data_IF_667441961111
#
_entry.id   IF_667441961111
#
_cell.length_a   1.000
_cell.length_b   1.000
_cell.length_c   1.000
_cell.angle_alpha   90.00
_cell.angle_beta   90.00
_cell.angle_gamma   90.00
#
_symmetry.space_group_name_H-M   'P 1'
#
loop_
_entity.id
_entity.type
_entity.pdbx_description
1 polymer ?
#
# COMPACT_ATOMS: atom_id res chain seq x y z
N UNK A 1 7.95 51.69 -27.80
CA UNK A 1 7.34 50.88 -26.82
C UNK A 1 6.86 50.13 -27.18
N UNK A 2 7.06 49.16 -26.35
CA UNK A 2 7.48 47.28 -26.53
C UNK A 2 5.84 46.64 -26.76
N UNK A 3 5.37 46.08 -27.72
CA UNK A 3 3.94 45.76 -27.81
C UNK A 3 3.55 44.83 -26.43
N UNK A 4 1.76 44.87 -25.82
CA UNK A 4 1.34 44.52 -25.33
C UNK A 4 1.23 43.39 -24.90
N UNK A 5 1.57 42.44 -26.24
CA UNK A 5 1.75 41.35 -26.72
C UNK A 5 2.56 40.30 -25.99
N UNK A 6 4.02 41.00 -25.47
CA UNK A 6 5.08 40.59 -25.44
C UNK A 6 5.11 40.64 -23.43
N UNK A 7 4.48 41.54 -23.00
CA UNK A 7 4.01 41.58 -21.51
C UNK A 7 2.97 40.54 -21.51
N UNK A 8 2.06 39.90 -21.90
CA UNK A 8 1.32 39.64 -21.66
C UNK A 8 1.82 37.77 -21.93
N UNK A 9 2.89 37.73 -22.81
CA UNK A 9 3.63 36.32 -22.94
C UNK A 9 4.11 36.05 -21.46
N UNK A 10 5.20 36.86 -21.40
CA UNK A 10 5.99 37.01 -19.83
C UNK A 10 5.12 36.57 -18.36
N UNK A 11 3.36 37.32 -18.52
CA UNK A 11 2.50 37.09 -17.50
C UNK A 11 2.06 35.52 -17.57
N UNK A 12 2.04 34.89 -18.56
CA UNK A 12 1.47 33.94 -18.75
C UNK A 12 2.18 32.30 -18.24
N UNK A 13 3.74 32.81 -18.39
CA UNK A 13 4.82 31.86 -17.86
C UNK A 13 5.44 32.23 -16.65
N UNK A 14 4.85 33.54 -16.29
CA UNK A 14 4.84 34.00 -14.15
C UNK A 14 3.83 33.08 -13.54
N UNK A 15 2.49 32.52 -13.93
CA UNK A 15 1.61 31.85 -13.39
C UNK A 15 2.39 30.80 -12.65
N UNK A 16 2.21 30.26 -11.99
CA UNK A 16 2.84 28.87 -11.14
C UNK A 16 1.85 28.04 -11.47
N UNK A 17 2.24 27.12 -12.46
CA UNK A 17 1.48 25.60 -12.69
C UNK A 17 0.63 24.95 -11.64
N UNK A 18 -0.47 25.35 -11.59
CA UNK A 18 -1.36 24.15 -10.27
C UNK A 18 -0.83 23.25 -10.30
N UNK A 19 -0.50 22.52 -9.20
CA UNK A 19 0.58 20.81 -9.40
C UNK A 19 -0.88 20.23 -9.61
N UNK A 20 -1.18 19.58 -10.87
CA UNK A 20 -2.34 18.88 -11.45
C UNK A 20 -2.06 17.50 -10.13
N UNK A 21 -3.19 17.26 -9.35
CA UNK A 21 -3.20 16.18 -8.59
C UNK A 21 -2.98 15.06 -9.76
N UNK A 22 -1.68 14.34 -9.08
CA UNK A 22 -1.30 13.10 -9.48
C UNK A 22 -2.00 11.95 -9.24
N UNK A 23 -3.08 11.46 -10.86
CA UNK A 23 -3.83 10.16 -11.08
C UNK A 23 -2.45 9.30 -10.72
N UNK A 24 -3.06 8.13 -9.83
CA UNK A 24 -2.26 6.89 -9.80
C UNK A 24 -2.54 5.69 -11.15
N UNK A 25 -1.39 5.77 -11.81
CA UNK A 25 -1.60 4.60 -12.66
C UNK A 25 -0.84 3.37 -12.42
N UNK A 26 -1.14 2.42 -12.69
CA UNK A 26 -0.12 1.11 -12.63
C UNK A 26 -0.03 0.58 -13.78
N UNK A 27 1.15 0.62 -13.85
CA UNK A 27 1.77 0.04 -15.44
C UNK A 27 0.94 0.53 -16.44
N UNK A 28 0.42 2.01 -16.68
CA UNK A 28 0.05 2.47 -17.68
C UNK A 28 -1.44 2.98 -17.66
N UNK A 29 -2.37 2.28 -16.68
CA UNK A 29 -3.40 1.73 -16.64
C UNK A 29 -3.96 2.97 -15.48
N UNK A 30 -4.85 3.80 -15.31
CA UNK A 30 -5.82 4.35 -14.27
C UNK A 30 -6.33 3.48 -13.10
N UNK A 31 -6.62 3.62 -12.04
CA UNK A 31 -7.13 2.80 -10.80
C UNK A 31 -8.77 2.75 -11.42
N UNK A 32 -9.59 3.27 -11.96
CA UNK A 32 -11.26 3.08 -12.74
C UNK A 32 -11.16 2.35 -13.77
N UNK A 33 -10.06 2.60 -14.30
CA UNK A 33 -10.24 1.32 -15.37
C UNK A 33 -9.89 -0.41 -15.09
N UNK A 34 -8.67 0.19 -13.94
CA UNK A 34 -8.47 -1.63 -13.22
C UNK A 34 -9.26 -2.26 -12.53
N UNK A 35 -10.54 -1.36 -12.20
CA UNK A 35 -11.72 -1.97 -11.44
C UNK A 35 -12.57 -2.65 -12.05
N UNK A 36 -12.38 -1.83 -13.63
CA UNK A 36 -13.98 -2.28 -14.48
C UNK A 36 -13.40 -4.01 -15.26
N UNK A 37 -11.62 -3.30 -15.14
CA UNK A 37 -10.99 -5.04 -15.84
C UNK A 37 -11.38 -5.99 -15.20
N UNK A 38 -11.57 -7.16 -16.45
CA UNK A 38 -11.45 -8.46 -16.07
C UNK A 38 -10.20 -9.35 -15.02
N UNK A 39 -10.75 -10.31 -14.21
CA UNK A 39 -9.61 -10.66 -13.39
C UNK A 39 -8.09 -11.39 -14.61
N UNK A 40 -8.64 -11.81 -15.71
CA UNK A 40 -7.68 -12.33 -16.39
C UNK A 40 -6.79 -11.27 -17.02
N UNK A 41 -7.23 -10.05 -17.30
CA UNK A 41 -6.74 -9.09 -18.33
C UNK A 41 -6.09 -8.59 -16.75
N UNK A 42 -6.01 -8.42 -15.90
CA UNK A 42 -5.24 -7.93 -14.54
C UNK A 42 -4.69 -9.01 -14.44
N UNK A 43 -4.37 -10.77 -14.58
CA UNK A 43 -3.39 -11.60 -14.59
C UNK A 43 -2.17 -10.91 -15.69
N UNK A 44 -2.48 -10.50 -16.39
CA UNK A 44 -1.32 -10.06 -17.63
C UNK A 44 -0.62 -9.58 -16.70
N UNK A 45 -1.29 -8.33 -16.63
CA UNK A 45 -0.65 -6.80 -16.00
C UNK A 45 0.65 -7.26 -14.31
N UNK A 46 -0.18 -8.10 -13.97
CA UNK A 46 0.62 -8.76 -12.83
C UNK A 46 1.92 -9.05 -12.86
N UNK A 47 3.18 -9.25 -12.24
CA UNK A 47 4.01 -9.99 -11.81
C UNK A 47 4.07 -11.32 -11.72
N UNK A 48 5.15 -12.48 -12.09
CA UNK A 48 4.93 -13.72 -12.25
C UNK A 48 4.73 -14.34 -11.34
N UNK A 49 4.91 -13.87 -9.62
CA UNK A 49 4.25 -14.65 -8.39
C UNK A 49 2.70 -14.44 -8.34
N UNK A 50 2.48 -13.53 -8.62
CA UNK A 50 0.75 -13.07 -8.81
C UNK A 50 0.06 -14.02 -9.23
N UNK A 51 0.79 -13.68 -10.48
CA UNK A 51 -0.10 -14.53 -11.40
C UNK A 51 -0.23 -15.90 -11.62
N UNK A 52 1.20 -16.30 -11.25
CA UNK A 52 0.97 -17.88 -10.47
C UNK A 52 0.19 -18.57 -9.42
N UNK A 53 0.11 -17.46 -8.45
CA UNK A 53 -0.97 -17.39 -7.46
C UNK A 53 -2.48 -17.42 -7.66
N UNK A 54 -2.60 -16.98 -8.87
CA UNK A 54 -3.54 -16.80 -9.61
C UNK A 54 -4.42 -18.04 -10.61
N UNK A 55 -3.75 -18.12 -11.21
CA UNK A 55 -3.16 -19.43 -12.15
C UNK A 55 -3.83 -20.81 -11.37
N UNK A 56 -3.28 -20.86 -10.17
CA UNK A 56 -3.59 -22.00 -9.11
C UNK A 56 -4.59 -21.98 -8.62
N UNK A 57 -5.09 -21.29 -8.80
CA UNK A 57 -6.76 -20.78 -8.08
C UNK A 57 -6.75 -20.28 -7.30
N UNK A 58 -8.07 -19.17 -6.87
CA UNK A 58 -8.34 -18.56 -5.46
C UNK A 58 -9.12 -19.41 -4.66
N UNK A 59 -7.91 -19.86 -3.15
CA UNK A 59 -8.86 -20.40 -2.06
C UNK A 59 -10.10 -20.11 -1.36
N UNK A 60 -10.94 -20.77 -0.92
CA UNK A 60 -12.33 -20.47 -0.70
C UNK A 60 -11.73 -19.18 0.73
N UNK A 61 -11.18 -19.11 1.14
CA UNK A 61 -10.82 -18.08 2.28
C UNK A 61 -10.22 -16.94 1.66
N UNK A 62 -9.90 -16.44 0.88
CA UNK A 62 -9.28 -15.29 -0.20
C UNK A 62 -10.67 -14.51 -0.47
N UNK A 63 -12.27 -15.29 -1.05
CA UNK A 63 -13.49 -15.09 -1.47
C UNK A 63 -13.76 -14.72 -0.53
N UNK A 64 -14.09 -15.33 1.16
CA UNK A 64 -14.34 -14.99 1.64
C UNK A 64 -14.36 -13.55 2.38
N UNK A 65 -12.90 -13.34 2.72
CA UNK A 65 -12.36 -12.14 2.93
C UNK A 65 -12.62 -10.78 1.50
N UNK A 66 -12.80 -11.04 0.74
CA UNK A 66 -12.95 -10.17 -0.42
C UNK A 66 -14.53 -10.00 -0.56
N UNK A 67 -15.46 -10.64 -0.01
CA UNK A 67 -16.61 -10.66 0.45
C UNK A 67 -17.22 -9.44 1.34
N UNK A 68 -16.26 -10.31 2.65
CA UNK A 68 -16.82 -9.03 3.58
C UNK A 68 -16.33 -7.60 3.88
N UNK A 69 -14.92 -7.72 3.00
CA UNK A 69 -14.26 -5.91 2.45
C UNK A 69 -15.52 -5.52 1.43
N UNK A 70 -16.24 -5.62 0.63
CA UNK A 70 -17.39 -5.62 -0.52
C UNK A 70 -18.09 -4.79 0.60
N UNK A 71 -18.50 -5.93 1.46
CA UNK A 71 -19.98 -5.83 2.60
C UNK A 71 -19.14 -4.25 3.33
N UNK A 72 -18.20 -4.39 4.09
CA UNK A 72 -17.39 -3.09 4.48
C UNK A 72 -17.81 -2.11 3.79
N UNK A 73 -17.17 -1.65 2.58
CA UNK A 73 -17.38 -0.75 1.69
C UNK A 73 -18.28 -0.19 1.21
N UNK A 74 -19.40 -1.19 1.38
CA UNK A 74 -20.80 -0.60 0.73
C UNK A 74 -21.58 -0.08 2.06
N UNK A 75 -21.28 -0.69 3.43
CA UNK A 75 -21.98 0.04 4.67
C UNK A 75 -21.61 1.04 4.84
N UNK A 76 -20.67 1.90 4.39
CA UNK A 76 -20.02 2.98 4.92
C UNK A 76 -20.47 4.37 4.62
N UNK A 77 -20.51 5.45 5.53
CA UNK A 77 -21.20 6.52 4.55
C UNK A 77 -20.33 7.14 4.07
N UNK A 78 -20.40 7.90 2.82
CA UNK A 78 -19.52 8.69 2.24
C UNK A 78 -18.46 8.96 2.78
N UNK A 79 -17.33 9.39 2.42
CA UNK A 79 -16.67 10.63 3.15
C UNK A 79 -15.73 9.41 4.42
N UNK A 80 -16.09 8.46 5.20
CA UNK A 80 -15.62 7.52 6.03
C UNK A 80 -14.86 6.17 6.18
N UNK A 81 -13.44 6.19 6.83
CA UNK A 81 -13.39 5.03 6.19
C UNK A 81 -14.15 3.94 7.07
N UNK A 82 -14.21 2.31 6.00
CA UNK A 82 -14.76 1.07 6.47
C UNK A 82 -14.15 0.95 7.79
N UNK A 83 -15.32 -0.02 8.15
CA UNK A 83 -14.53 -1.24 9.60
C UNK A 83 -13.87 -2.01 8.98
N UNK A 84 -12.56 -1.92 10.01
CA UNK A 84 -11.39 -2.57 9.62
C UNK A 84 -11.75 -3.92 10.32
N UNK A 85 -11.40 -4.59 8.76
CA UNK A 85 -11.83 -6.17 8.75
C UNK A 85 -10.32 -7.18 9.13
N UNK A 86 -10.46 -7.70 10.75
CA UNK A 86 -9.18 -8.11 11.14
C UNK A 86 -9.03 -9.86 9.75
N UNK A 87 -7.76 -10.46 9.74
CA UNK A 87 -7.66 -11.38 8.82
C UNK A 87 -5.98 -11.50 9.22
N UNK A 88 -6.11 -13.19 8.89
CA UNK A 88 -4.23 -14.01 9.52
C UNK A 88 -3.63 -14.33 7.65
N UNK A 89 -5.06 -13.90 6.70
CA UNK A 89 -4.02 -14.53 5.56
C UNK A 89 -3.03 -13.33 4.73
N UNK A 90 -2.05 -13.76 5.30
CA UNK A 90 -1.21 -12.67 5.31
C UNK A 90 -0.32 -13.03 3.76
N UNK A 91 -1.13 -14.37 3.15
CA UNK A 91 -0.74 -14.50 1.70
C UNK A 91 -1.46 -14.23 0.68
N UNK A 92 -2.62 -13.22 0.48
CA UNK A 92 -3.56 -12.97 0.28
C UNK A 92 -2.89 -11.59 -1.18
N UNK A 93 -2.85 -11.87 -2.26
CA UNK A 93 -2.53 -10.13 -2.90
C UNK A 93 -3.49 -9.14 -2.78
N UNK A 94 -3.42 -8.08 -2.69
CA UNK A 94 -4.04 -6.81 -3.17
C UNK A 94 -4.22 -6.81 -4.37
N UNK A 95 -5.90 -7.17 -4.72
CA UNK A 95 -6.88 -6.35 -5.54
C UNK A 95 -7.19 -5.29 -5.60
N UNK A 96 -7.21 -4.71 -6.66
CA UNK A 96 -8.03 -3.29 -7.24
C UNK A 96 -9.11 -2.43 -6.19
N UNK A 97 -9.73 -3.88 -6.33
CA UNK A 97 -11.19 -3.35 -5.76
C UNK A 97 -11.08 -3.28 -3.85
N UNK A 98 -9.60 -4.07 -3.80
CA UNK A 98 -9.20 -3.26 -2.12
C UNK A 98 -9.07 -2.08 -1.80
N UNK A 99 -9.03 -1.26 -2.57
CA UNK A 99 -8.49 0.09 -2.66
C UNK A 99 -9.60 0.72 -1.90
N UNK A 100 -8.86 1.67 -0.52
CA UNK A 100 -9.47 2.35 0.19
C UNK A 100 -10.54 1.53 1.52
N UNK A 101 -10.18 0.17 1.57
CA UNK A 101 -10.24 -0.95 2.31
C UNK A 101 -9.53 -0.65 4.10
N UNK A 102 -10.22 -0.62 4.98
CA UNK A 102 -9.41 -0.99 6.22
C UNK A 102 -8.92 -2.44 6.65
N UNK A 103 -7.19 -3.01 6.67
CA UNK A 103 -7.38 -4.06 6.92
C UNK A 103 -6.57 -4.55 7.89
N UNK A 104 -6.80 -5.13 8.85
CA UNK A 104 -6.17 -5.95 10.34
C UNK A 104 -5.63 -6.81 10.22
N UNK A 105 -4.05 -7.06 9.44
CA UNK A 105 -3.02 -7.84 9.35
C UNK A 105 -2.08 -8.54 10.22
N UNK A 106 -2.62 -9.80 11.01
CA UNK A 106 -2.21 -10.23 11.94
C UNK A 106 -0.50 -10.85 11.81
N UNK A 107 0.03 -9.95 12.52
CA UNK A 107 1.53 -10.51 12.46
C UNK A 107 2.09 -11.51 13.50
N UNK A 108 1.45 -12.18 14.28
CA UNK A 108 1.99 -12.89 15.08
C UNK A 108 1.46 -12.81 17.07
N UNK A 109 1.51 -11.38 16.81
CA UNK A 109 0.50 -10.97 18.33
C UNK A 109 -0.40 -10.00 17.91
N UNK A 110 -0.49 -8.92 17.21
CA UNK A 110 -1.14 -7.93 17.09
C UNK A 110 -2.02 -8.13 15.42
N UNK A 111 -3.33 -7.35 15.28
CA UNK A 111 -3.64 -7.07 13.96
C UNK A 111 -3.25 -5.97 13.79
N UNK A 112 -2.20 -5.47 12.84
CA UNK A 112 -1.58 -4.20 12.18
C UNK A 112 -2.84 -3.76 11.28
N UNK A 113 -3.19 -2.47 11.47
CA UNK A 113 -4.12 -1.52 10.71
C UNK A 113 -3.51 -1.07 9.76
N UNK A 114 -3.84 -1.83 8.35
CA UNK A 114 -3.39 -1.35 7.40
C UNK A 114 -4.18 -0.87 6.21
N UNK A 115 -4.19 0.70 5.98
CA UNK A 115 -5.38 1.36 4.82
C UNK A 115 -4.88 0.90 3.51
N UNK A 116 -5.70 0.04 2.94
CA UNK A 116 -4.91 -0.12 1.37
C UNK A 116 -5.20 1.13 0.40
N UNK A 117 -3.95 1.75 0.25
CA UNK A 117 -3.65 2.70 -0.87
C UNK A 117 -3.29 1.95 -2.36
N UNK A 118 -4.00 2.65 -2.88
CA UNK A 118 -3.29 2.17 -4.81
C UNK A 118 -2.11 1.52 -5.22
N UNK A 119 -0.91 2.25 -4.51
CA UNK A 119 -0.11 2.17 -4.62
C UNK A 119 0.54 0.73 -4.18
N UNK A 120 -0.07 0.15 -3.15
CA UNK A 120 -0.44 -1.44 -2.72
C UNK A 120 -0.59 -2.75 -3.93
N UNK A 121 -1.40 -2.15 -4.93
CA UNK A 121 -1.88 -3.37 -5.84
C UNK A 121 -0.50 -4.03 -6.55
N UNK A 122 -1.07 -5.51 -6.28
CA UNK A 122 0.06 -6.69 -6.68
C UNK A 122 1.19 -6.91 -5.68
N UNK A 123 0.73 -6.31 -4.71
CA UNK A 123 1.69 -6.62 -3.12
C UNK A 123 1.03 -7.53 -2.51
N UNK A 124 1.59 -8.48 -1.32
CA UNK A 124 1.14 -8.81 -0.62
C UNK A 124 0.55 -8.32 0.68
N UNK A 125 -0.27 -8.76 1.46
CA UNK A 125 -1.07 -8.22 2.75
C UNK A 125 0.12 -8.33 3.58
N UNK A 126 1.03 -9.41 3.58
CA UNK A 126 1.69 -10.08 4.65
C UNK A 126 3.27 -9.13 4.58
N UNK A 127 3.91 -8.38 3.76
CA UNK A 127 4.74 -7.11 3.37
C UNK A 127 3.81 -5.81 4.32
N UNK A 128 3.25 -5.49 4.39
CA UNK A 128 3.04 -4.15 4.92
C UNK A 128 2.70 -4.28 7.21
N UNK A 129 3.23 -5.94 7.26
CA UNK A 129 2.71 -5.73 8.69
C UNK A 129 3.82 -6.21 8.82
N UNK A 130 5.10 -6.06 9.74
CA UNK A 130 6.25 -6.40 10.57
C UNK A 130 6.16 -7.25 11.62
N UNK A 131 6.58 -8.79 11.21
CA UNK A 131 6.59 -10.05 11.74
C UNK A 131 7.39 -9.97 13.43
N UNK A 132 8.79 -8.92 12.85
CA UNK A 132 9.15 -8.76 14.44
C UNK A 132 9.68 -7.58 14.59
N UNK A 133 10.42 -7.10 16.07
CA UNK A 133 10.61 -5.73 15.75
C UNK A 133 12.14 -5.39 15.66
N UNK A 134 12.33 -4.08 14.63
CA UNK A 134 13.65 -3.62 14.40
C UNK A 134 14.91 -3.91 15.52
N UNK A 135 15.62 -5.17 15.80
CA UNK A 135 16.47 -4.67 16.87
C UNK A 135 17.41 -3.97 16.30
N UNK A 136 17.12 -2.67 17.12
CA UNK A 136 18.38 -1.60 17.10
C UNK A 136 19.77 -1.86 18.33
N UNK A 137 20.28 -2.51 18.20
CA UNK A 137 21.66 -2.58 18.66
C UNK A 137 22.29 -1.50 19.24
N UNK A 138 22.24 -1.62 20.87
CA UNK A 138 22.50 -0.04 21.98
C UNK A 138 23.96 -0.20 22.14
N UNK A 139 24.45 0.31 23.00
CA UNK A 139 25.93 0.53 22.83
C UNK A 139 26.18 -0.64 23.98
N UNK A 140 26.76 -1.47 23.37
CA UNK A 140 27.52 -2.90 24.47
C UNK A 140 27.44 -2.71 25.85
N UNK A 141 26.54 -3.66 26.33
CA UNK A 141 26.83 -3.34 28.11
C UNK A 141 28.04 -3.70 28.27
N UNK A 142 28.21 -3.23 29.65
CA UNK A 142 29.76 -3.15 30.47
C UNK A 142 29.99 -5.05 30.63
N UNK A 143 30.91 -5.17 30.04
CA UNK A 143 31.58 -6.63 29.72
C UNK A 143 30.62 -7.67 28.85
N UNK A 144 29.96 -7.16 27.71
CA UNK A 144 29.23 -7.84 26.64
C UNK A 144 30.32 -8.31 25.33
N UNK A 145 31.36 -7.08 25.45
CA UNK A 145 32.30 -7.36 24.48
C UNK A 145 33.60 -7.43 24.77
N UNK A 146 34.70 -8.00 24.57
CA UNK A 146 36.43 -8.48 24.63
C UNK A 146 37.08 -6.69 24.96
N UNK A 147 36.64 -5.68 24.28
CA UNK A 147 36.81 -4.32 24.00
C UNK A 147 36.16 -3.48 25.55
N UNK A 148 35.24 -3.97 26.16
CA UNK A 148 34.28 -3.40 27.01
C UNK A 148 34.68 -3.60 28.45
N UNK A 149 35.03 -4.60 28.66
CA UNK A 149 36.19 -5.36 29.77
C UNK A 149 36.83 -4.15 30.85
N UNK A 150 37.72 -3.42 30.02
CA UNK A 150 38.81 -2.75 31.03
C UNK A 150 38.05 -1.12 30.91
N UNK A 151 36.48 -0.65 30.46
CA UNK A 151 36.08 0.56 30.92
C UNK A 151 35.81 0.55 32.41
N UNK A 152 36.47 1.30 33.01
CA UNK A 152 36.21 1.65 34.23
C UNK A 152 34.89 2.18 34.95
N UNK A 153 34.45 1.50 36.09
CA UNK A 153 32.87 2.08 36.40
C UNK A 153 33.12 3.38 37.29
N UNK A 154 32.53 4.29 37.14
CA UNK A 154 32.48 5.01 38.24
C UNK A 154 31.11 5.01 39.11
#
# INVERSE_FOLDING_TARGET
IPSTDVENLVRADSVPKKRTFRKYTYRGVDLDRLLDMSREQLMDMYCARQRRSFNRGVKRKHNALLKRLRKAKKNTPALEKPEVIKTHLRNMVIEPEMVGSMVGVYNGKVFNQVEIKPEMIGRYLGEFSITYKPVKHGRPGIGATHSSRFIPLK
#
